data_IF_533290402310
#
_entry.id   IF_533290402310
#
_cell.length_a   1.000
_cell.length_b   1.000
_cell.length_c   1.000
_cell.angle_alpha   90.00
_cell.angle_beta   90.00
_cell.angle_gamma   90.00
#
_symmetry.space_group_name_H-M   'P 1'
#
loop_
_entity.id
_entity.type
_entity.pdbx_description
1 polymer ?
#
# COMPACT_ATOMS: atom_id res chain seq x y z
N UNK A 1 30.65 -11.99 43.35
CA UNK A 1 29.57 -10.75 43.03
C UNK A 1 28.92 -11.35 41.80
N UNK A 2 28.15 -12.15 41.02
CA UNK A 2 27.74 -12.77 39.69
C UNK A 2 27.37 -11.69 39.37
N UNK A 3 27.30 -10.67 38.27
CA UNK A 3 26.29 -10.33 37.85
C UNK A 3 25.58 -10.96 36.94
N UNK A 4 24.17 -11.08 37.11
CA UNK A 4 23.09 -11.36 36.13
C UNK A 4 22.56 -10.35 35.46
N UNK A 5 23.10 -10.01 34.07
CA UNK A 5 23.02 -9.00 33.12
C UNK A 5 20.98 -9.54 32.47
N UNK A 6 20.04 -8.90 33.25
CA UNK A 6 18.95 -9.29 32.79
C UNK A 6 18.63 -8.59 31.74
N UNK A 7 19.16 -9.27 30.33
CA UNK A 7 18.61 -8.84 29.21
C UNK A 7 17.21 -8.69 28.84
N UNK A 8 16.48 -7.38 28.58
CA UNK A 8 15.52 -7.47 28.34
C UNK A 8 15.24 -7.48 26.97
N UNK A 9 14.38 -8.20 26.43
CA UNK A 9 13.93 -8.15 25.41
C UNK A 9 12.67 -7.65 25.05
N UNK A 10 13.29 -6.13 24.08
CA UNK A 10 12.24 -5.47 23.94
C UNK A 10 11.66 -6.22 22.94
N UNK A 11 10.04 -5.99 23.07
CA UNK A 11 9.34 -7.11 22.07
C UNK A 11 9.44 -6.10 20.82
N UNK A 12 9.54 -7.33 20.09
CA UNK A 12 10.30 -7.00 18.39
C UNK A 12 8.76 -6.29 18.06
N UNK A 13 8.80 -5.35 17.19
CA UNK A 13 7.32 -4.39 17.10
C UNK A 13 7.08 -4.98 15.65
N UNK A 14 5.96 -5.55 15.63
CA UNK A 14 5.91 -6.79 14.20
C UNK A 14 5.94 -5.94 12.88
N UNK A 15 7.06 -5.99 12.07
CA UNK A 15 7.28 -5.04 11.07
C UNK A 15 5.96 -5.12 9.84
N UNK A 16 5.21 -4.38 9.93
CA UNK A 16 4.08 -4.20 8.86
C UNK A 16 4.60 -4.01 8.07
N UNK A 17 3.86 -4.74 6.33
CA UNK A 17 4.15 -4.34 5.49
C UNK A 17 2.58 -4.02 4.63
N UNK A 18 3.16 -2.96 3.35
CA UNK A 18 1.76 -2.93 2.38
C UNK A 18 1.55 -3.85 1.62
N UNK A 19 0.10 -4.09 1.72
CA UNK A 19 -0.36 -4.90 0.88
C UNK A 19 -1.89 -3.73 0.26
N UNK A 20 -1.97 -4.31 -1.12
CA UNK A 20 -2.99 -3.64 -2.15
C UNK A 20 -4.33 -5.13 -1.85
N UNK A 21 -5.55 -4.46 -1.75
CA UNK A 21 -7.04 -4.89 -1.51
C UNK A 21 -7.17 -5.63 -3.09
N UNK A 22 -7.07 -6.83 -3.11
CA UNK A 22 -7.90 -7.23 -4.90
C UNK A 22 -9.12 -8.23 -4.65
N UNK A 23 -10.33 -7.64 -4.76
CA UNK A 23 -11.60 -8.52 -4.94
C UNK A 23 -12.44 -7.70 -5.09
N UNK A 24 -13.14 -8.96 -6.06
CA UNK A 24 -13.70 -9.15 -7.72
C UNK A 24 -15.09 -8.22 -6.99
N UNK A 25 -15.59 -8.55 -5.80
CA UNK A 25 -17.19 -7.70 -5.30
C UNK A 25 -16.83 -6.65 -5.01
N UNK A 26 -14.91 -5.80 -5.21
CA UNK A 26 -15.03 -4.40 -5.20
C UNK A 26 -15.04 -3.74 -3.83
N UNK A 27 -14.66 -4.92 -2.65
CA UNK A 27 -14.17 -4.44 -1.83
C UNK A 27 -14.26 -5.97 -0.64
N UNK A 28 -13.44 -5.54 0.51
CA UNK A 28 -13.31 -6.79 1.23
C UNK A 28 -13.63 -6.25 2.90
N UNK A 29 -13.71 -7.17 3.62
CA UNK A 29 -14.24 -7.32 5.09
C UNK A 29 -12.77 -7.28 6.15
N UNK A 30 -12.65 -6.73 6.90
CA UNK A 30 -11.69 -6.68 8.25
C UNK A 30 -12.87 -7.29 9.38
N UNK A 31 -12.63 -8.51 9.86
CA UNK A 31 -13.27 -9.06 11.02
C UNK A 31 -11.80 -8.54 12.09
N UNK A 32 -12.72 -8.78 13.18
CA UNK A 32 -12.55 -8.92 15.13
C UNK A 32 -11.61 -9.75 15.33
N UNK A 33 -11.33 -11.22 14.31
CA UNK A 33 -10.86 -12.16 14.57
C UNK A 33 -10.27 -13.03 13.55
N UNK A 34 -9.49 -13.74 13.44
CA UNK A 34 -8.78 -14.44 12.12
C UNK A 34 -10.05 -15.41 11.73
N UNK A 35 -10.86 -15.21 11.29
CA UNK A 35 -12.20 -16.04 10.19
C UNK A 35 -13.25 -16.06 10.05
N UNK A 36 -13.76 -16.43 9.50
CA UNK A 36 -15.11 -15.62 8.67
C UNK A 36 -16.65 -15.67 9.53
N UNK A 37 -16.53 -16.35 10.82
CA UNK A 37 -17.60 -16.37 11.93
C UNK A 37 -17.50 -14.91 12.95
N UNK A 38 -15.87 -14.40 12.46
CA UNK A 38 -15.79 -13.12 13.36
C UNK A 38 -17.00 -11.84 12.54
N UNK A 39 -16.94 -11.46 14.29
CA UNK A 39 -18.16 -9.95 13.59
C UNK A 39 -17.29 -8.76 12.21
N UNK A 40 -17.75 -8.12 11.47
CA UNK A 40 -17.24 -7.26 10.36
C UNK A 40 -17.15 -6.25 11.08
N UNK A 41 -16.15 -5.15 10.98
CA UNK A 41 -15.47 -4.17 11.79
C UNK A 41 -15.43 -3.02 10.92
N UNK A 42 -14.87 -3.44 9.28
CA UNK A 42 -14.99 -2.40 8.47
C UNK A 42 -14.99 -2.92 6.99
N UNK A 43 -15.25 -2.54 6.29
CA UNK A 43 -15.17 -2.83 4.91
C UNK A 43 -14.09 -1.72 3.94
N UNK A 44 -13.25 -2.31 3.31
CA UNK A 44 -12.04 -1.82 2.54
C UNK A 44 -12.44 -1.86 1.61
N UNK A 45 -12.32 -1.04 0.28
CA UNK A 45 -12.42 -0.89 -1.13
C UNK A 45 -11.38 -1.87 -2.15
N UNK A 46 -11.73 -2.11 -3.18
CA UNK A 46 -10.78 -2.88 -4.10
C UNK A 46 -9.86 -1.73 -4.40
N UNK A 47 -8.75 -1.95 -4.56
CA UNK A 47 -7.98 -0.83 -5.04
C UNK A 47 -6.70 0.09 -4.09
N UNK A 48 -7.30 -0.73 -3.00
CA UNK A 48 -6.46 0.75 -1.34
C UNK A 48 -6.03 -0.44 -0.92
N UNK A 49 -4.46 1.04 -0.02
CA UNK A 49 -3.67 -0.29 0.46
C UNK A 49 -3.75 0.01 2.25
N UNK A 50 -3.33 -1.14 2.17
CA UNK A 50 -2.93 -1.56 3.75
C UNK A 50 -1.97 -1.37 4.62
N UNK A 51 -2.23 -1.57 5.50
CA UNK A 51 -0.60 -2.03 6.69
C UNK A 51 -1.03 -3.11 7.62
N UNK A 52 -0.38 -4.13 7.13
CA UNK A 52 -0.45 -5.70 7.67
C UNK A 52 0.53 -6.10 8.12
N UNK A 53 0.55 -7.26 8.86
CA UNK A 53 1.76 -7.87 9.94
C UNK A 53 1.21 -9.66 9.27
N UNK A 54 1.88 -10.78 9.28
CA UNK A 54 1.33 -11.84 9.04
C UNK A 54 0.37 -12.17 11.08
N UNK A 55 -0.84 -12.84 10.37
CA UNK A 55 -1.38 -13.45 11.45
C UNK A 55 -1.46 -14.81 11.66
N UNK A 56 -3.05 -15.32 11.91
CA UNK A 56 -3.41 -16.70 12.64
C UNK A 56 -3.51 -17.46 11.31
N UNK A 57 -2.57 -18.40 10.32
CA UNK A 57 -3.30 -19.07 9.33
C UNK A 57 -3.00 -18.05 7.92
N UNK A 58 -4.56 -17.96 7.39
CA UNK A 58 -4.38 -17.45 5.96
C UNK A 58 -5.18 -16.22 6.71
N UNK A 59 -5.09 -15.57 7.79
CA UNK A 59 -5.36 -14.28 8.43
C UNK A 59 -4.32 -13.41 8.59
N UNK A 60 -4.03 -12.13 8.21
CA UNK A 60 -3.30 -11.12 8.37
C UNK A 60 -3.88 -10.14 9.43
N UNK A 61 -3.25 -9.72 10.15
CA UNK A 61 -3.54 -8.43 11.22
C UNK A 61 -3.40 -7.07 10.15
N UNK A 62 -4.10 -6.10 10.15
CA UNK A 62 -4.61 -5.27 9.70
C UNK A 62 -4.19 -3.67 10.63
N UNK A 63 -3.58 -3.44 10.25
CA UNK A 63 -3.34 -1.71 11.13
C UNK A 63 -3.42 -0.37 10.21
N UNK A 64 -4.11 0.41 11.42
CA UNK A 64 -4.10 1.56 10.92
C UNK A 64 -2.95 1.98 10.23
N UNK A 65 -3.01 3.22 9.04
CA UNK A 65 -1.65 4.21 8.85
C UNK A 65 -2.18 5.40 9.62
N UNK A 66 -1.15 5.79 10.43
CA UNK A 66 -0.90 7.33 10.77
C UNK A 66 0.76 7.66 10.11
N UNK A 67 0.24 9.01 9.95
CA UNK A 67 1.03 10.08 9.09
C UNK A 67 1.54 10.53 10.27
N UNK A 68 1.04 10.61 11.35
CA UNK A 68 1.90 11.50 12.15
C UNK A 68 3.12 11.12 13.20
N UNK A 69 3.66 10.14 13.08
CA UNK A 69 4.02 9.44 14.10
C UNK A 69 3.81 8.35 15.19
N UNK A 70 2.05 8.52 15.46
CA UNK A 70 1.54 7.80 16.84
C UNK A 70 1.53 6.31 16.26
N UNK A 71 1.46 5.60 17.41
CA UNK A 71 1.39 4.05 17.24
C UNK A 71 0.22 3.78 16.33
N UNK A 72 0.47 2.37 15.58
CA UNK A 72 -0.45 1.89 15.12
C UNK A 72 -1.43 0.92 15.57
N UNK A 73 -2.44 1.56 15.64
CA UNK A 73 -3.92 0.51 16.56
C UNK A 73 -3.72 -0.61 15.50
N UNK A 74 -4.05 -1.74 16.22
CA UNK A 74 -5.07 -2.79 14.86
C UNK A 74 -6.14 -2.92 15.05
N UNK A 75 -6.54 -2.78 13.99
CA UNK A 75 -8.07 -2.23 13.49
C UNK A 75 -8.86 -3.75 13.06
N UNK A 76 -8.07 -5.29 13.10
CA UNK A 76 -8.74 -6.44 12.69
C UNK A 76 -7.96 -7.38 11.87
N UNK A 77 -8.54 -8.32 11.46
CA UNK A 77 -8.05 -9.42 10.59
C UNK A 77 -8.61 -9.36 9.22
N UNK A 78 -7.70 -9.57 7.89
CA UNK A 78 -7.99 -10.03 6.73
C UNK A 78 -7.88 -11.12 6.05
N UNK A 79 -8.33 -11.95 4.90
CA UNK A 79 -8.11 -12.82 4.56
C UNK A 79 -6.85 -12.80 3.56
N UNK A 80 -5.76 -13.06 4.00
CA UNK A 80 -4.52 -12.82 3.08
C UNK A 80 -5.15 -13.36 1.31
N UNK A 81 -5.51 -14.23 1.03
CA UNK A 81 -5.77 -14.27 -0.44
C UNK A 81 -6.74 -12.73 -1.09
N UNK A 82 -7.24 -12.22 -0.75
CA UNK A 82 -7.48 -10.79 -0.40
C UNK A 82 -6.58 -9.67 -0.32
N UNK A 83 -5.62 -9.88 0.02
CA UNK A 83 -4.49 -8.93 -0.37
C UNK A 83 -2.98 -9.32 -1.12
N UNK A 84 -2.70 -8.22 -2.37
CA UNK A 84 -1.82 -8.52 -2.71
C UNK A 84 -0.48 -7.90 -2.30
N UNK A 85 0.39 -8.51 -1.88
CA UNK A 85 1.61 -7.95 -1.45
C UNK A 85 2.66 -7.71 -2.81
N UNK A 86 3.07 -6.43 -2.93
CA UNK A 86 3.48 -5.62 -4.05
C UNK A 86 4.99 -6.28 -3.86
N UNK A 87 5.82 -6.99 -4.82
CA UNK A 87 7.11 -7.21 -4.73
C UNK A 87 8.51 -5.80 -4.85
N UNK A 88 9.11 -6.01 -3.60
CA UNK A 88 10.02 -5.07 -3.32
C UNK A 88 11.32 -5.83 -4.02
N UNK A 89 11.39 -4.77 -5.38
CA UNK A 89 12.46 -4.66 -6.16
C UNK A 89 13.79 -3.94 -5.80
N UNK A 90 13.43 -2.62 -5.22
CA UNK A 90 14.24 -1.39 -4.87
C UNK A 90 13.33 -0.26 -6.24
N UNK A 91 13.32 -0.89 -7.21
CA UNK A 91 12.10 0.10 -7.97
C UNK A 91 11.23 0.69 -7.68
N UNK A 92 10.08 0.78 -7.05
CA UNK A 92 9.40 1.69 -6.46
C UNK A 92 9.41 1.99 -5.25
N UNK A 93 9.09 3.35 -4.91
CA UNK A 93 9.22 3.96 -3.42
C UNK A 93 8.46 4.29 -2.57
N UNK A 94 7.53 4.82 -3.69
CA UNK A 94 6.27 5.14 -2.58
C UNK A 94 5.17 4.90 -3.25
N UNK A 95 3.58 5.12 -2.77
CA UNK A 95 1.95 5.26 -2.97
C UNK A 95 1.86 6.38 -3.23
N UNK A 96 1.12 7.00 -4.35
CA UNK A 96 0.67 7.54 -4.91
C UNK A 96 -0.65 7.16 -5.26
N UNK A 97 -1.65 8.39 -4.83
CA UNK A 97 -3.13 8.77 -5.55
C UNK A 97 -3.18 8.94 -6.63
N UNK A 98 -3.67 8.50 -7.47
CA UNK A 98 -4.15 9.43 -9.12
C UNK A 98 -5.32 10.68 -8.56
N UNK A 99 -5.15 11.67 -8.85
CA UNK A 99 -5.73 13.00 -8.74
C UNK A 99 -6.11 13.92 -9.89
N UNK A 100 -6.89 13.63 -10.79
CA UNK A 100 -7.17 13.84 -11.99
C UNK A 100 -9.07 14.46 -12.49
N UNK A 101 -9.67 15.53 -12.36
CA UNK A 101 -10.30 16.38 -12.70
C UNK A 101 -11.43 15.49 -13.98
N UNK A 102 -10.41 15.35 -14.98
CA UNK A 102 -11.28 14.61 -16.14
C UNK A 102 -11.37 13.20 -15.85
N UNK A 103 -10.99 12.59 -14.30
CA UNK A 103 -11.96 11.26 -14.15
C UNK A 103 -10.67 10.40 -14.20
N UNK A 104 -9.77 10.38 -15.13
CA UNK A 104 -8.63 9.82 -15.34
C UNK A 104 -7.15 10.65 -15.50
N UNK A 105 -5.88 9.52 -15.70
CA UNK A 105 -4.71 9.85 -16.05
C UNK A 105 -4.12 9.09 -17.05
N UNK A 106 -3.04 9.60 -17.99
CA UNK A 106 -2.52 8.61 -19.22
C UNK A 106 -1.40 8.49 -18.54
N UNK A 107 -0.61 6.80 -18.46
CA UNK A 107 0.45 7.06 -18.40
C UNK A 107 1.19 6.52 -19.69
N UNK A 108 2.12 7.13 -19.85
CA UNK A 108 3.32 7.26 -21.03
C UNK A 108 4.45 6.44 -21.11
N UNK A 109 4.74 5.78 -22.47
CA UNK A 109 5.77 5.53 -22.55
C UNK A 109 7.52 6.15 -22.40
N UNK A 110 7.39 7.49 -22.00
CA UNK A 110 8.48 8.28 -21.44
C UNK A 110 8.01 9.57 -20.45
N UNK A 111 8.73 10.22 -20.12
CA UNK A 111 8.47 11.11 -19.02
C UNK A 111 8.29 12.32 -19.93
N UNK A 112 7.51 12.71 -20.43
CA UNK A 112 6.61 13.60 -21.32
C UNK A 112 5.55 13.64 -22.17
N UNK A 113 4.33 14.57 -22.56
CA UNK A 113 3.47 14.69 -22.99
C UNK A 113 3.55 14.15 -24.68
N UNK A 114 5.07 14.33 -25.08
CA UNK A 114 5.42 13.85 -26.80
C UNK A 114 5.61 12.60 -26.68
N UNK A 115 5.43 11.53 -25.77
CA UNK A 115 5.13 10.21 -25.69
C UNK A 115 4.19 9.62 -26.19
N UNK A 116 4.00 8.55 -26.37
CA UNK A 116 2.95 7.90 -26.79
C UNK A 116 2.13 7.03 -25.49
N UNK A 117 1.10 7.16 -25.44
CA UNK A 117 0.12 6.68 -24.14
C UNK A 117 -0.34 5.28 -24.29
N UNK A 118 0.78 4.37 -23.19
CA UNK A 118 0.70 3.34 -23.19
C UNK A 118 -0.64 2.77 -22.01
N UNK A 119 -1.47 3.52 -21.13
CA UNK A 119 -2.65 3.55 -20.79
C UNK A 119 -3.05 4.10 -19.88
N UNK A 120 -3.93 3.96 -19.21
CA UNK A 120 -4.94 4.99 -18.43
C UNK A 120 -5.17 4.62 -16.94
N UNK A 121 -5.28 5.62 -16.37
CA UNK A 121 -5.53 5.07 -14.16
C UNK A 121 -6.34 5.97 -14.40
N UNK A 122 -7.91 5.53 -13.71
CA UNK A 122 -8.39 6.47 -12.87
C UNK A 122 -8.28 7.56 -11.78
N UNK A 123 -8.63 8.05 -11.70
CA UNK A 123 -9.26 9.41 -10.75
C UNK A 123 -9.36 8.50 -9.41
N UNK A 124 -8.35 8.69 -8.51
CA UNK A 124 -8.73 7.96 -7.01
C UNK A 124 -8.32 6.48 -7.12
N UNK A 125 -7.63 6.22 -8.12
CA UNK A 125 -6.83 4.81 -7.82
C UNK A 125 -5.39 4.66 -7.37
N UNK A 126 -5.11 3.90 -6.33
CA UNK A 126 -3.61 3.53 -5.89
C UNK A 126 -2.55 3.40 -7.17
N UNK A 127 -1.50 3.74 -6.97
CA UNK A 127 -0.71 3.61 -7.62
C UNK A 127 1.21 3.28 -7.26
N UNK A 128 1.37 2.49 -7.30
CA UNK A 128 3.13 2.29 -7.14
C UNK A 128 4.36 3.54 -7.57
N UNK A 129 4.68 4.35 -7.11
CA UNK A 129 5.87 5.35 -8.48
C UNK A 129 7.23 5.32 -7.79
N UNK A 130 8.15 5.94 -8.44
CA UNK A 130 9.23 6.01 -8.22
C UNK A 130 10.02 7.26 -8.88
N UNK A 131 10.59 8.53 -8.13
CA UNK A 131 10.56 9.45 -8.45
C UNK A 131 11.36 10.55 -7.82
N UNK A 132 12.00 11.34 -8.12
CA UNK A 132 12.68 12.69 -7.20
C UNK A 132 12.46 13.63 -6.18
N UNK A 133 11.85 14.23 -5.17
CA UNK A 133 11.18 14.88 -4.79
C UNK A 133 10.02 16.04 -5.69
N UNK A 134 11.27 16.40 -6.35
CA UNK A 134 11.10 17.37 -7.58
C UNK A 134 10.77 17.05 -9.13
N UNK A 135 10.74 15.65 -8.95
CA UNK A 135 10.35 15.14 -10.50
C UNK A 135 9.18 15.58 -10.98
N UNK A 136 9.06 15.97 -12.61
CA UNK A 136 7.63 16.03 -13.15
C UNK A 136 7.26 15.03 -13.35
N UNK A 137 8.20 14.09 -13.38
CA UNK A 137 6.76 12.41 -13.93
C UNK A 137 7.41 11.45 -13.20
N UNK A 138 6.78 10.65 -12.59
CA UNK A 138 6.94 9.61 -11.73
C UNK A 138 6.98 8.40 -13.18
N UNK A 139 7.69 7.65 -12.67
CA UNK A 139 7.56 5.96 -12.63
C UNK A 139 6.54 5.28 -11.93
N UNK A 140 5.81 4.90 -12.98
CA UNK A 140 4.26 4.22 -12.42
C UNK A 140 4.48 2.45 -12.77
N UNK A 141 4.35 1.69 -11.55
CA UNK A 141 4.44 0.52 -11.59
C UNK A 141 3.40 -0.46 -11.82
N UNK A 142 3.11 -2.00 -11.47
CA UNK A 142 1.40 -2.58 -11.59
C UNK A 142 1.77 -2.49 -10.16
N UNK A 143 0.62 -3.08 -9.62
CA UNK A 143 0.21 -3.56 -8.09
C UNK A 143 1.43 -4.84 -7.66
N UNK A 144 1.70 -5.26 -9.02
CA UNK A 144 3.19 -6.46 -8.86
C UNK A 144 4.58 -6.27 -8.85
N UNK A 145 4.98 -5.05 -8.65
CA UNK A 145 5.98 -3.73 -8.98
C UNK A 145 6.33 -3.98 -10.36
N UNK A 146 5.92 -4.12 -11.19
CA UNK A 146 6.57 -4.29 -12.78
C UNK A 146 6.20 -3.05 -13.43
N UNK A 147 7.53 -2.45 -13.88
CA UNK A 147 7.36 -0.92 -14.81
C UNK A 147 6.44 -0.99 -15.61
N UNK A 148 5.36 0.00 -15.77
CA UNK A 148 4.10 0.83 -16.71
C UNK A 148 4.90 1.67 -17.34
N UNK A 149 5.22 2.73 -17.05
CA UNK A 149 5.47 4.07 -17.44
C UNK A 149 5.96 5.11 -17.01
N UNK A 150 5.61 6.05 -17.30
CA UNK A 150 5.08 7.63 -16.66
C UNK A 150 4.49 8.03 -16.85
N UNK A 151 3.71 8.71 -15.61
CA UNK A 151 2.64 9.30 -15.42
C UNK A 151 3.19 11.16 -14.39
N UNK A 152 2.22 12.68 -15.31
CA UNK A 152 2.70 13.61 -14.64
C UNK A 152 2.36 13.58 -13.32
N UNK A 153 3.56 14.10 -12.27
CA UNK A 153 3.50 14.02 -10.81
C UNK A 153 2.81 15.39 -10.66
N UNK A 154 2.42 16.14 -11.41
CA UNK A 154 0.89 16.99 -10.77
C UNK A 154 -0.54 16.25 -11.08
N UNK A 155 -0.16 14.78 -11.26
CA UNK A 155 -2.07 14.02 -11.04
C UNK A 155 -1.67 13.05 -10.41
N UNK A 156 -0.56 13.45 -9.38
CA UNK A 156 -0.42 12.09 -8.23
C UNK A 156 -0.14 12.74 -7.08
N UNK A 157 -0.96 12.45 -6.51
CA UNK A 157 -0.98 12.93 -4.58
C UNK A 157 0.08 11.70 -3.99
N UNK A 158 1.32 11.81 -3.71
CA UNK A 158 2.06 11.27 -2.95
C UNK A 158 1.64 10.72 -1.46
N UNK A 159 0.96 9.91 -1.27
CA UNK A 159 0.69 9.00 0.08
C UNK A 159 1.77 8.98 0.80
N UNK A 160 1.82 9.46 2.17
CA UNK A 160 3.17 9.26 3.12
C UNK A 160 2.98 7.75 3.25
N UNK A 161 4.28 6.93 2.87
CA UNK A 161 4.55 5.57 2.98
C UNK A 161 4.75 5.96 5.02
N UNK A 162 4.45 4.48 5.34
CA UNK A 162 5.16 4.12 6.45
C UNK A 162 6.21 4.23 6.59
N UNK A 163 7.33 4.83 7.48
CA UNK A 163 8.63 4.40 7.66
C UNK A 163 8.64 2.44 8.15
N UNK A 164 9.73 2.15 7.03
CA UNK A 164 9.55 0.82 7.05
C UNK A 164 11.17 0.45 8.06
#
# INVERSE_FOLDING_TARGET
>A
MLFVAFMVMLPCAAQTRFGLIKDEDGYTNIRKGPGTQYEIVEQVPDGMFINFAPGKGNWYKVYTSYTDGSEQEMKGYIHSSKVIVPKRQGEWKEVGMVKDEDGYTNIRKGPGTKYAIVGKVRDGSYILISGDYDATWYKVYTQQGTFRGYMSARKVMKMESPQF
#
